data_IF_449221398281
#
_entry.id   IF_449221398281
#
_cell.length_a   1.000
_cell.length_b   1.000
_cell.length_c   1.000
_cell.angle_alpha   90.00
_cell.angle_beta   90.00
_cell.angle_gamma   90.00
#
_symmetry.space_group_name_H-M   'P 1'
#
loop_
_entity.id
_entity.type
_entity.pdbx_description
1 polymer ?
#
# COMPACT_ATOMS: atom_id res chain seq x y z
N UNK A 1 10.23 13.17 -37.45
CA UNK A 1 11.48 13.06 -37.05
C UNK A 1 12.68 13.75 -36.79
N UNK A 2 13.27 13.18 -35.61
CA UNK A 2 14.32 14.08 -34.32
C UNK A 2 15.51 14.46 -35.45
N UNK A 3 16.53 15.14 -35.04
CA UNK A 3 17.32 15.82 -35.92
C UNK A 3 18.27 15.05 -35.15
N UNK A 4 19.80 14.62 -35.61
CA UNK A 4 20.73 14.38 -35.23
C UNK A 4 21.49 15.29 -34.76
N UNK A 5 21.44 15.32 -33.33
CA UNK A 5 22.05 16.89 -31.99
C UNK A 5 21.10 17.46 -31.34
N UNK A 6 19.82 17.30 -31.74
CA UNK A 6 18.42 17.79 -30.60
C UNK A 6 18.61 17.35 -29.52
N UNK A 7 18.57 17.80 -28.54
CA UNK A 7 18.44 17.60 -27.03
C UNK A 7 17.05 17.32 -26.71
N UNK A 8 16.62 15.78 -26.96
CA UNK A 8 15.45 15.11 -26.85
C UNK A 8 15.60 15.01 -25.38
N UNK A 9 16.54 15.39 -23.90
CA UNK A 9 16.46 14.95 -22.55
C UNK A 9 16.05 16.41 -22.30
N UNK A 10 16.27 17.36 -22.95
CA UNK A 10 15.82 18.65 -22.28
C UNK A 10 14.60 19.20 -22.41
N UNK A 11 14.35 18.68 -24.12
CA UNK A 11 12.60 19.03 -24.54
C UNK A 11 11.85 18.45 -23.53
N UNK A 12 11.76 16.76 -23.39
CA UNK A 12 11.08 15.98 -22.85
C UNK A 12 10.84 16.50 -21.20
N UNK A 13 12.31 16.69 -20.61
CA UNK A 13 11.85 17.21 -19.21
C UNK A 13 11.28 18.71 -18.83
N UNK A 14 11.15 19.47 -20.15
CA UNK A 14 10.28 20.94 -19.86
C UNK A 14 9.22 20.27 -19.88
N UNK A 15 9.06 19.88 -21.02
CA UNK A 15 7.01 19.01 -21.25
C UNK A 15 6.55 18.69 -20.05
N UNK A 16 7.36 17.32 -19.45
CA UNK A 16 6.68 16.75 -17.82
C UNK A 16 6.94 17.71 -16.80
N UNK A 17 7.84 18.48 -16.72
CA UNK A 17 7.76 19.19 -15.50
C UNK A 17 6.38 20.56 -15.73
N UNK A 18 5.89 20.91 -16.99
CA UNK A 18 4.96 21.52 -17.44
C UNK A 18 3.53 20.64 -17.13
N UNK A 19 3.79 19.34 -17.16
CA UNK A 19 2.38 18.78 -16.92
C UNK A 19 2.43 18.36 -15.27
N UNK A 20 3.29 18.42 -15.11
CA UNK A 20 3.31 18.41 -13.32
C UNK A 20 2.87 19.71 -12.90
N UNK A 21 3.21 20.65 -12.69
CA UNK A 21 2.84 21.48 -12.32
C UNK A 21 1.19 21.81 -12.30
N UNK A 22 0.60 21.55 -13.86
CA UNK A 22 -0.62 21.15 -13.86
C UNK A 22 -1.38 20.61 -13.21
N UNK A 23 -0.73 19.19 -12.85
CA UNK A 23 -1.24 18.42 -12.05
C UNK A 23 -1.10 18.51 -10.76
N UNK A 24 -0.59 19.15 -10.06
CA UNK A 24 -0.55 19.71 -9.05
C UNK A 24 -1.87 20.46 -8.76
N UNK A 25 -1.90 21.41 -9.78
CA UNK A 25 -3.10 22.32 -9.19
C UNK A 25 -4.72 21.26 -9.55
N UNK A 26 -4.65 20.70 -10.31
CA UNK A 26 -5.85 19.69 -10.28
C UNK A 26 -5.56 18.74 -9.06
N UNK A 27 -4.90 18.14 -8.51
CA UNK A 27 -5.36 17.52 -7.62
C UNK A 27 -5.56 18.28 -6.26
N UNK A 28 -4.91 19.88 -5.99
CA UNK A 28 -5.47 20.31 -5.23
C UNK A 28 -7.07 20.58 -5.04
N UNK A 29 -7.36 20.97 -6.71
CA UNK A 29 -8.80 21.13 -6.47
C UNK A 29 -10.03 19.61 -6.06
N UNK A 30 -9.17 18.44 -6.07
CA UNK A 30 -9.95 17.54 -6.08
C UNK A 30 -9.60 17.28 -4.68
N UNK A 31 -8.66 17.28 -3.69
CA UNK A 31 -8.36 17.37 -2.69
C UNK A 31 -9.43 17.32 -1.61
N UNK A 32 -10.80 18.16 -2.24
CA UNK A 32 -12.22 18.85 -1.17
C UNK A 32 -13.13 17.67 -1.10
N UNK A 33 -12.97 16.82 -2.45
CA UNK A 33 -13.75 15.51 -2.72
C UNK A 33 -13.97 14.31 -2.21
N UNK A 34 -14.93 14.49 -1.01
CA UNK A 34 -14.11 13.30 0.01
C UNK A 34 -14.84 11.73 -1.14
N UNK A 35 -15.09 11.92 -2.64
CA UNK A 35 -15.48 10.55 -3.54
C UNK A 35 -13.70 10.64 -4.66
N UNK A 36 -12.69 10.47 -3.82
CA UNK A 36 -11.16 10.52 -4.77
C UNK A 36 -11.93 8.93 -6.21
N UNK A 37 -11.73 9.19 -7.27
CA UNK A 37 -11.19 8.04 -8.08
C UNK A 37 -9.66 7.90 -7.30
N UNK A 38 -9.50 6.59 -7.02
CA UNK A 38 -8.80 6.50 -5.60
C UNK A 38 -7.33 6.86 -5.94
N UNK A 39 -6.41 6.88 -4.56
CA UNK A 39 -5.18 7.60 -4.68
C UNK A 39 -4.18 7.19 -5.50
N UNK A 40 -4.42 7.53 -6.85
CA UNK A 40 -3.21 7.31 -7.67
C UNK A 40 -1.99 8.41 -7.39
N UNK A 41 -0.59 7.20 -7.76
CA UNK A 41 0.49 8.38 -7.15
C UNK A 41 0.36 9.58 -8.14
N UNK A 42 0.99 10.78 -7.76
CA UNK A 42 0.87 12.06 -8.29
C UNK A 42 2.28 11.87 -9.81
N UNK A 43 2.11 12.62 -10.63
CA UNK A 43 3.50 12.31 -11.51
C UNK A 43 4.68 12.32 -11.11
N UNK A 44 4.71 13.66 -9.88
CA UNK A 44 6.12 13.76 -9.00
C UNK A 44 6.25 12.39 -8.23
N UNK A 45 5.32 12.18 -7.27
CA UNK A 45 5.18 11.01 -6.60
C UNK A 45 6.28 9.35 -7.64
N UNK A 46 5.50 9.39 -8.70
CA UNK A 46 6.22 8.79 -9.62
C UNK A 46 7.69 8.95 -9.98
N UNK A 47 8.22 10.23 -10.24
CA UNK A 47 9.59 10.67 -10.76
C UNK A 47 10.44 10.91 -9.56
N UNK A 48 9.43 11.04 -8.57
CA UNK A 48 10.43 10.88 -7.34
C UNK A 48 10.67 9.72 -6.84
N UNK A 49 10.38 8.37 -7.15
CA UNK A 49 10.14 7.15 -6.52
C UNK A 49 9.33 7.00 -5.44
N UNK A 50 8.30 7.62 -5.11
CA UNK A 50 7.65 7.36 -3.82
C UNK A 50 6.96 6.01 -3.61
N UNK A 51 7.08 5.58 -2.46
CA UNK A 51 6.16 3.95 -2.54
C UNK A 51 4.93 3.56 -1.27
N UNK A 52 3.73 3.42 -1.99
CA UNK A 52 2.90 3.43 -1.82
C UNK A 52 1.66 4.28 -3.07
N UNK A 53 0.76 3.11 -3.72
CA UNK A 53 0.00 3.63 -4.57
C UNK A 53 -1.23 2.80 -4.28
N UNK A 54 -1.83 2.08 -5.46
CA UNK A 54 -3.44 1.49 -5.29
C UNK A 54 -2.94 0.25 -6.65
N UNK A 55 -3.98 -0.60 -6.05
CA UNK A 55 -4.15 -1.76 -7.31
C UNK A 55 -5.84 -1.68 -7.45
N UNK A 56 -5.77 -2.12 -8.78
CA UNK A 56 -6.89 -2.49 -9.04
C UNK A 56 -7.08 -3.59 -9.83
N UNK A 57 -7.93 -4.50 -8.85
CA UNK A 57 -7.92 -5.95 -8.69
C UNK A 57 -9.05 -6.10 -9.24
N UNK A 58 -8.99 -7.56 -10.30
CA UNK A 58 -10.12 -7.68 -11.31
C UNK A 58 -10.27 -9.00 -10.56
N UNK A 59 -11.75 -9.87 -10.54
CA UNK A 59 -11.68 -11.11 -9.97
C UNK A 59 -12.31 -11.72 -11.12
N UNK A 60 -12.10 -12.68 -10.80
CA UNK A 60 -12.47 -14.07 -11.25
C UNK A 60 -13.50 -14.39 -11.65
N UNK A 61 -14.74 -13.60 -9.89
CA UNK A 61 -15.82 -13.72 -10.38
C UNK A 61 -16.73 -12.80 -9.21
N UNK A 62 -17.36 -12.14 -9.99
CA UNK A 62 -17.91 -10.49 -9.24
C UNK A 62 -18.29 -11.36 -8.17
N UNK A 63 -19.05 -11.94 -7.43
CA UNK A 63 -19.86 -12.47 -6.60
C UNK A 63 -19.48 -12.63 -5.42
N UNK A 64 -17.76 -12.70 -5.99
CA UNK A 64 -16.36 -13.00 -4.71
C UNK A 64 -15.85 -11.53 -3.78
N UNK A 65 -16.41 -10.52 -4.71
CA UNK A 65 -16.17 -9.40 -4.14
C UNK A 65 -15.91 -8.70 -2.71
N UNK A 66 -17.34 -9.22 -1.75
CA UNK A 66 -17.27 -9.19 -0.55
C UNK A 66 -16.24 -10.04 0.42
N UNK A 67 -15.92 -11.31 -0.26
CA UNK A 67 -14.79 -12.08 0.38
C UNK A 67 -13.94 -11.54 -0.23
N UNK A 68 -13.45 -10.68 -1.20
CA UNK A 68 -12.25 -10.53 -1.59
C UNK A 68 -11.77 -9.18 -0.83
N UNK A 69 -12.72 -8.18 -0.62
CA UNK A 69 -12.68 -7.00 -0.02
C UNK A 69 -12.32 -7.18 1.73
N UNK A 70 -12.80 -8.17 2.66
CA UNK A 70 -12.58 -8.97 3.56
C UNK A 70 -11.27 -9.90 4.03
N UNK A 71 -10.96 -10.13 3.06
CA UNK A 71 -9.63 -10.88 2.84
C UNK A 71 -8.86 -9.81 2.61
N UNK A 72 -8.21 -9.26 2.20
CA UNK A 72 -7.24 -8.56 1.63
C UNK A 72 -7.35 -6.93 2.59
N UNK A 73 -8.18 -6.12 2.84
CA UNK A 73 -7.72 -5.24 3.82
C UNK A 73 -7.30 -4.91 5.22
N UNK A 74 -6.36 -4.69 5.80
CA UNK A 74 -5.46 -4.72 6.17
C UNK A 74 -5.45 -3.98 7.92
N UNK A 75 -6.25 -4.67 9.06
CA UNK A 75 -6.29 -3.73 9.40
C UNK A 75 -6.29 -4.81 11.16
N UNK A 76 -5.97 -3.56 11.94
CA UNK A 76 -5.72 -4.28 13.62
C UNK A 76 -7.08 -4.77 14.23
N UNK A 77 -7.26 -5.58 14.84
CA UNK A 77 -8.46 -6.03 15.37
C UNK A 77 -9.00 -4.60 16.21
N UNK A 78 -8.32 -3.97 16.78
CA UNK A 78 -8.16 -2.80 17.76
C UNK A 78 -9.19 -1.87 17.01
N UNK A 79 -8.95 -1.86 15.62
CA UNK A 79 -10.18 -0.93 14.99
C UNK A 79 -11.33 -1.25 14.84
N UNK A 80 -11.74 -2.71 15.19
CA UNK A 80 -13.40 -2.98 15.09
C UNK A 80 -13.96 -2.92 16.70
N UNK A 81 -12.84 -2.91 17.85
CA UNK A 81 -12.76 -2.37 19.37
C UNK A 81 -13.66 -1.96 20.10
N UNK A 82 -14.97 -1.56 20.58
CA UNK A 82 -15.39 -0.71 20.84
C UNK A 82 -15.10 -0.65 22.39
N UNK A 83 -15.24 -1.49 23.17
CA UNK A 83 -15.20 -1.87 24.67
C UNK A 83 -14.72 -3.65 24.98
N UNK A 84 -13.83 -3.81 25.71
CA UNK A 84 -13.33 -4.79 26.46
C UNK A 84 -13.77 -4.63 27.70
N UNK A 85 -14.15 -6.15 28.05
CA UNK A 85 -14.67 -6.11 29.83
C UNK A 85 -14.38 -7.15 30.34
N UNK A 86 -13.73 -7.85 31.77
CA UNK A 86 -13.63 -9.07 31.84
C UNK A 86 -14.58 -9.30 33.07
N UNK A 87 -14.97 -10.61 33.73
CA UNK A 87 -15.80 -10.70 34.48
C UNK A 87 -15.07 -12.23 35.09
N UNK A 88 -15.50 -12.17 36.42
CA UNK A 88 -15.60 -13.93 36.96
C UNK A 88 -16.89 -14.17 36.97
N UNK A 89 -17.30 -15.52 36.41
CA UNK A 89 -18.21 -16.06 36.20
C UNK A 89 -19.26 -15.54 36.97
N UNK A 90 -19.82 -14.52 36.64
CA UNK A 90 -21.36 -14.39 36.45
C UNK A 90 -21.45 -13.94 35.01
N UNK A 91 -21.70 -14.93 34.18
CA UNK A 91 -22.43 -14.76 33.39
C UNK A 91 -24.02 -13.25 33.43
N UNK A 92 -23.85 -12.48 32.85
CA UNK A 92 -25.15 -11.69 33.51
C UNK A 92 -25.88 -12.54 33.17
N UNK A 93 -26.77 -12.94 34.23
CA UNK A 93 -27.85 -13.51 34.45
C UNK A 93 -29.45 -12.22 33.93
N UNK A 94 -28.32 -11.35 34.35
CA UNK A 94 -29.45 -9.42 34.18
C UNK A 94 -29.41 -9.58 32.51
N UNK A 95 -30.14 -10.14 32.19
CA UNK A 95 -30.98 -9.86 31.24
C UNK A 95 -30.41 -9.39 29.63
N UNK A 96 -29.46 -9.93 29.37
CA UNK A 96 -28.66 -9.77 28.21
C UNK A 96 -29.20 -10.93 26.94
N UNK A 97 -30.16 -10.48 26.49
CA UNK A 97 -31.42 -10.92 25.59
C UNK A 97 -30.51 -12.38 24.41
N UNK A 98 -28.93 -12.02 24.36
CA UNK A 98 -28.29 -12.68 23.47
C UNK A 98 -28.06 -14.33 24.33
N UNK A 99 -28.05 -14.45 25.56
CA UNK A 99 -27.62 -15.93 25.77
C UNK A 99 -28.93 -16.31 26.47
N UNK A 100 -30.01 -15.70 26.66
CA UNK A 100 -31.33 -16.52 26.90
C UNK A 100 -31.33 -17.05 25.28
N UNK A 101 -31.94 -16.32 24.38
CA UNK A 101 -32.04 -16.71 23.68
C UNK A 101 -30.93 -17.82 22.81
N UNK A 102 -29.61 -17.88 22.96
CA UNK A 102 -28.74 -18.58 22.47
C UNK A 102 -28.26 -20.07 23.26
N UNK A 103 -28.89 -19.60 24.76
CA UNK A 103 -28.89 -20.89 25.40
C UNK A 103 -30.55 -21.97 24.87
N UNK A 104 -31.93 -21.04 24.93
CA UNK A 104 -32.74 -21.59 24.39
C UNK A 104 -33.00 -22.27 22.55
N UNK A 105 -32.01 -21.90 22.15
CA UNK A 105 -31.82 -22.26 20.97
C UNK A 105 -30.78 -23.24 21.06
N UNK A 106 -30.14 -24.03 22.05
CA UNK A 106 -29.05 -24.82 21.49
C UNK A 106 -27.64 -24.51 21.23
N UNK A 107 -27.27 -23.08 21.12
CA UNK A 107 -26.33 -22.43 20.24
C UNK A 107 -25.18 -21.84 21.30
N UNK A 108 -25.60 -21.90 22.74
CA UNK A 108 -24.75 -21.71 23.55
C UNK A 108 -24.91 -22.83 24.63
N UNK A 109 -23.36 -23.16 25.10
CA UNK A 109 -23.21 -23.76 26.08
C UNK A 109 -24.25 -23.46 27.21
N UNK A 110 -24.94 -24.67 27.99
CA UNK A 110 -25.49 -24.64 29.09
C UNK A 110 -24.23 -24.61 30.42
N UNK A 111 -25.19 -23.87 31.22
CA UNK A 111 -23.99 -23.89 32.41
C UNK A 111 -22.96 -25.69 32.99
N UNK A 112 -23.76 -26.24 32.30
CA UNK A 112 -23.42 -27.42 32.62
C UNK A 112 -22.30 -28.17 31.79
N UNK A 113 -22.15 -27.52 30.69
CA UNK A 113 -21.03 -27.78 29.54
C UNK A 113 -20.04 -26.49 29.23
N UNK A 114 -19.62 -26.30 30.41
CA UNK A 114 -18.90 -24.70 30.46
C UNK A 114 -18.26 -25.50 31.59
N UNK A 115 -16.54 -26.16 30.89
CA UNK A 115 -15.65 -26.88 31.94
C UNK A 115 -16.00 -25.92 33.74
N UNK A 116 -15.47 -26.68 34.45
CA UNK A 116 -15.80 -25.64 35.84
C UNK A 116 -13.90 -24.60 36.29
N UNK A 117 -13.39 -25.45 35.68
CA UNK A 117 -11.94 -24.24 35.27
C UNK A 117 -11.85 -22.94 34.27
N UNK A 118 -13.06 -22.73 33.59
CA UNK A 118 -13.24 -21.73 32.72
C UNK A 118 -14.04 -20.80 33.79
N UNK A 119 -13.22 -20.06 34.62
CA UNK A 119 -13.91 -19.39 35.29
C UNK A 119 -14.39 -17.70 35.05
N UNK A 120 -13.69 -17.64 33.86
CA UNK A 120 -13.32 -15.87 33.39
C UNK A 120 -13.88 -15.58 32.01
N UNK A 121 -14.62 -14.46 32.04
CA UNK A 121 -14.84 -14.46 30.68
C UNK A 121 -14.27 -13.04 30.24
N UNK A 122 -13.87 -12.87 28.95
CA UNK A 122 -13.56 -11.58 28.43
C UNK A 122 -14.26 -11.37 27.37
N UNK A 123 -14.70 -10.24 27.21
CA UNK A 123 -15.49 -9.82 26.44
C UNK A 123 -14.83 -8.50 25.66
N UNK A 124 -15.43 -8.78 24.29
CA UNK A 124 -15.03 -7.99 23.18
C UNK A 124 -16.49 -7.48 22.44
N UNK A 125 -16.04 -6.39 22.65
CA UNK A 125 -17.85 -5.40 21.78
C UNK A 125 -17.14 -4.57 20.86
N UNK A 126 -17.35 -5.07 19.98
CA UNK A 126 -17.21 -4.90 18.48
C UNK A 126 -17.76 -3.37 17.41
N UNK A 127 -17.28 -2.84 16.68
CA UNK A 127 -18.51 -1.67 16.34
C UNK A 127 -18.86 -2.35 15.11
N UNK A 128 -20.10 -2.72 15.00
CA UNK A 128 -20.83 -3.71 13.58
C UNK A 128 -20.33 -2.20 12.49
N UNK A 129 -20.55 -1.08 12.52
CA UNK A 129 -20.64 0.00 11.58
C UNK A 129 -18.96 -0.18 10.69
N UNK A 130 -17.80 -0.57 11.67
CA UNK A 130 -16.79 -0.97 11.28
C UNK A 130 -15.93 -1.89 10.57
N UNK A 131 -17.11 -3.22 11.06
CA UNK A 131 -16.96 -4.74 10.75
C UNK A 131 -17.87 -4.65 9.30
N UNK A 132 -18.72 -3.68 9.04
CA UNK A 132 -19.39 -3.76 7.48
C UNK A 132 -18.89 -2.94 6.53
N UNK A 133 -18.08 -1.68 6.86
CA UNK A 133 -17.14 -0.87 6.32
C UNK A 133 -16.31 -2.07 5.43
N UNK A 134 -15.43 -2.90 6.23
CA UNK A 134 -14.47 -3.87 5.90
C UNK A 134 -14.94 -5.42 4.98
N UNK A 135 -16.43 -5.32 5.59
CA UNK A 135 -17.14 -6.45 4.81
C UNK A 135 -17.29 -7.92 5.95
N UNK A 136 -16.58 -7.53 7.48
CA UNK A 136 -16.13 -8.44 8.08
C UNK A 136 -17.49 -9.18 9.02
N UNK A 137 -17.19 -10.23 8.62
CA UNK A 137 -18.46 -11.16 9.83
C UNK A 137 -17.59 -11.70 10.94
N UNK A 138 -18.18 -11.82 12.43
CA UNK A 138 -17.62 -12.01 13.62
C UNK A 138 -17.09 -13.33 13.45
N UNK A 139 -17.81 -13.95 13.10
CA UNK A 139 -17.42 -16.04 12.51
C UNK A 139 -15.72 -15.60 11.91
N UNK A 140 -15.65 -14.34 10.73
CA UNK A 140 -14.60 -14.42 10.10
C UNK A 140 -13.54 -13.97 11.53
N UNK A 141 -13.97 -13.35 12.37
CA UNK A 141 -12.95 -12.39 13.21
C UNK A 141 -12.50 -13.96 13.92
N UNK A 142 -13.34 -14.40 14.67
CA UNK A 142 -13.13 -15.49 15.54
C UNK A 142 -11.74 -16.60 14.62
N UNK A 143 -12.50 -17.25 13.42
CA UNK A 143 -11.56 -18.44 12.84
C UNK A 143 -10.52 -17.70 12.78
N UNK A 144 -10.37 -16.48 12.62
CA UNK A 144 -8.59 -15.87 12.06
C UNK A 144 -7.99 -15.38 13.17
N UNK A 145 -8.55 -14.66 14.14
CA UNK A 145 -7.68 -14.23 15.48
C UNK A 145 -7.84 -15.03 16.69
N UNK A 146 -9.02 -15.39 16.51
CA UNK A 146 -8.97 -16.67 18.09
C UNK A 146 -9.51 -18.11 18.14
N UNK A 147 -8.76 -18.54 16.89
CA UNK A 147 -8.47 -20.21 16.85
C UNK A 147 -8.16 -20.75 17.35
N UNK A 148 -7.50 -20.32 17.80
CA UNK A 148 -6.41 -21.06 18.87
C UNK A 148 -6.97 -21.17 20.51
N UNK A 149 -8.17 -20.37 20.29
CA UNK A 149 -8.88 -20.61 22.09
C UNK A 149 -9.86 -21.57 21.49
N UNK A 150 -9.97 -22.27 22.99
CA UNK A 150 -11.06 -23.69 22.69
C UNK A 150 -13.01 -23.32 22.95
N UNK A 151 -12.81 -21.62 23.51
CA UNK A 151 -13.88 -21.92 24.43
C UNK A 151 -14.10 -20.07 23.92
N UNK A 152 -14.79 -20.04 22.55
CA UNK A 152 -15.10 -18.65 21.78
C UNK A 152 -16.59 -18.93 21.77
N UNK A 153 -17.57 -18.11 22.04
CA UNK A 153 -18.89 -18.22 21.45
C UNK A 153 -18.87 -16.54 21.25
N UNK A 154 -19.71 -16.54 20.32
CA UNK A 154 -19.91 -14.90 19.55
C UNK A 154 -21.67 -14.78 18.87
N UNK A 155 -21.58 -13.38 19.07
CA UNK A 155 -23.53 -13.21 18.65
C UNK A 155 -23.51 -12.94 17.29
N UNK A 156 -24.73 -12.67 16.61
CA UNK A 156 -24.75 -12.02 15.22
C UNK A 156 -24.13 -11.11 15.10
N UNK A 157 -23.63 -11.01 13.86
CA UNK A 157 -23.08 -9.84 13.42
C UNK A 157 -23.39 -8.20 14.35
N UNK A 158 -24.73 -8.02 13.99
CA UNK A 158 -25.09 -6.66 14.52
C UNK A 158 -25.52 -6.53 16.17
N UNK A 159 -24.98 -7.29 16.60
CA UNK A 159 -24.67 -7.45 18.40
C UNK A 159 -22.87 -7.12 18.63
N UNK A 160 -22.23 -7.82 17.75
CA UNK A 160 -20.41 -7.12 18.04
C UNK A 160 -20.37 -7.89 19.26
N UNK A 161 -20.44 -9.21 19.63
CA UNK A 161 -20.23 -9.63 20.82
C UNK A 161 -19.62 -11.10 20.65
N UNK A 162 -18.24 -10.64 21.35
CA UNK A 162 -17.33 -12.12 21.57
C UNK A 162 -16.54 -12.19 22.48
N UNK A 163 -17.28 -13.51 23.13
CA UNK A 163 -16.92 -13.69 24.66
C UNK A 163 -15.84 -14.69 24.44
N UNK A 164 -14.82 -15.06 25.38
CA UNK A 164 -13.80 -15.80 25.25
C UNK A 164 -13.52 -16.48 26.53
N UNK A 165 -13.77 -17.63 27.00
CA UNK A 165 -13.89 -18.31 28.09
C UNK A 165 -12.46 -18.55 28.11
N UNK A 166 -11.58 -18.66 29.21
CA UNK A 166 -10.03 -18.85 30.15
C UNK A 166 -9.98 -19.47 31.31
N UNK A 167 -9.62 -20.31 31.76
CA UNK A 167 -9.04 -20.78 33.02
C UNK A 167 -8.16 -20.27 34.18
N UNK A 168 -7.37 -18.84 33.44
CA UNK A 168 -6.22 -18.99 33.83
C UNK A 168 -6.21 -17.29 33.89
N UNK A 169 -6.03 -16.88 34.96
CA UNK A 169 -5.48 -15.16 35.08
C UNK A 169 -4.63 -14.64 34.53
N UNK A 170 -3.41 -15.49 34.23
CA UNK A 170 -1.95 -15.05 33.45
C UNK A 170 -2.73 -15.00 31.69
N UNK A 171 -3.53 -15.93 31.55
CA UNK A 171 -4.21 -15.52 29.99
C UNK A 171 -4.85 -14.40 29.56
N UNK A 172 -5.40 -13.94 30.58
CA UNK A 172 -5.65 -12.46 30.61
C UNK A 172 -5.27 -11.55 29.92
N UNK A 173 -3.91 -11.20 30.39
CA UNK A 173 -3.31 -10.29 29.25
C UNK A 173 -3.11 -10.46 27.68
N UNK A 174 -2.31 -12.19 27.34
CA UNK A 174 -2.41 -12.62 26.09
C UNK A 174 -3.85 -12.81 25.40
N UNK A 175 -4.20 -13.00 25.85
CA UNK A 175 -5.95 -12.55 25.24
C UNK A 175 -6.28 -10.92 24.51
N UNK A 176 -6.19 -10.27 25.95
CA UNK A 176 -6.31 -8.92 25.55
C UNK A 176 -5.37 -8.32 24.91
N UNK A 177 -4.04 -8.89 24.45
CA UNK A 177 -3.00 -8.52 23.34
C UNK A 177 -3.17 -8.96 22.20
N UNK A 178 -4.62 -9.56 22.05
CA UNK A 178 -5.06 -9.89 20.54
C UNK A 178 -5.73 -8.82 19.93
N UNK A 179 -5.93 -7.57 20.73
CA UNK A 179 -6.79 -6.42 19.73
C UNK A 179 -5.18 -6.10 18.88
N UNK A 180 -4.17 -6.27 19.03
CA UNK A 180 -3.07 -5.33 18.24
C UNK A 180 -2.82 -6.51 17.57
N UNK A 181 -3.35 -8.30 17.15
CA UNK A 181 -3.26 -8.22 15.79
C UNK A 181 -3.81 -7.97 14.47
N UNK A 182 -3.28 -8.11 13.46
CA UNK A 182 -3.37 -7.62 12.18
C UNK A 182 -4.22 -8.75 11.59
N UNK A 183 -5.47 -8.42 10.85
CA UNK A 183 -5.80 -9.39 9.84
C UNK A 183 -6.12 -8.80 8.66
N UNK A 184 -5.68 -9.27 7.40
CA UNK A 184 -5.53 -9.58 6.15
C UNK A 184 -4.27 -9.04 5.71
N UNK A 185 -3.98 -8.08 4.30
CA UNK A 185 -3.19 -8.56 3.44
C UNK A 185 -1.92 -7.48 4.27
N UNK A 186 -0.77 -7.45 4.62
CA UNK A 186 0.10 -6.72 4.78
C UNK A 186 0.20 -4.97 3.50
N UNK A 187 -0.18 -3.78 3.76
CA UNK A 187 0.46 -2.84 2.90
C UNK A 187 -0.59 -2.24 2.07
N UNK A 188 -2.42 -3.20 2.40
CA UNK A 188 -3.64 -2.86 1.56
C UNK A 188 -4.52 -1.94 3.09
N UNK A 189 -4.19 -0.77 2.99
CA UNK A 189 -4.55 -0.38 4.03
C UNK A 189 -6.61 -0.03 3.81
N UNK A 190 -7.20 -0.20 2.38
CA UNK A 190 -8.37 0.42 2.72
C UNK A 190 -8.60 -0.44 1.08
N UNK A 191 -10.16 -0.72 0.79
CA UNK A 191 -10.65 -1.46 -0.57
C UNK A 191 -11.99 -0.10 -0.87
N UNK A 192 -12.00 -0.16 -2.19
CA UNK A 192 -13.50 0.06 -2.81
C UNK A 192 -13.60 -0.88 -3.92
N UNK A 193 -14.98 -0.91 -3.76
CA UNK A 193 -15.67 -1.58 -4.89
C UNK A 193 -16.44 -0.49 -5.82
N UNK A 194 -15.91 -0.71 -7.30
CA UNK A 194 -16.14 0.37 -8.49
C UNK A 194 -16.29 -0.82 -9.35
N UNK A 195 -17.61 -0.78 -9.78
CA UNK A 195 -18.20 -1.67 -10.67
C UNK A 195 -18.03 -3.21 -10.64
N UNK A 196 -16.74 -3.96 -11.27
CA UNK A 196 -16.40 -5.22 -11.10
C UNK A 196 -14.99 -5.95 -10.61
N UNK A 197 -14.70 -4.51 -10.32
CA UNK A 197 -13.16 -4.31 -10.22
C UNK A 197 -13.11 -3.71 -7.95
N UNK A 198 -12.21 -3.95 -7.43
CA UNK A 198 -11.86 -3.79 -6.35
C UNK A 198 -10.41 -3.04 -6.73
N UNK A 199 -10.90 -1.29 -6.13
CA UNK A 199 -9.35 -0.54 -5.94
C UNK A 199 -8.87 -0.35 -5.07
N UNK A 200 -8.13 -0.67 -4.56
CA UNK A 200 -7.12 -0.20 -3.36
C UNK A 200 -6.48 0.69 -3.08
N UNK A 201 -6.22 1.09 -1.77
CA UNK A 201 -5.15 2.12 -1.54
C UNK A 201 -4.31 1.18 -0.60
N UNK A 202 -3.05 1.62 -0.62
CA UNK A 202 -1.62 0.35 -0.96
C UNK A 202 -1.78 -0.87 -1.75
N UNK A 203 -0.68 -1.67 -1.53
CA UNK A 203 -0.01 -2.78 -2.50
C UNK A 203 0.71 -3.65 -2.25
N UNK A 204 0.24 -5.08 -2.39
CA UNK A 204 0.94 -6.07 -2.44
C UNK A 204 0.63 -6.85 -3.17
N UNK A 205 1.03 -6.86 -4.55
CA UNK A 205 0.76 -7.84 -5.33
C UNK A 205 0.86 -9.08 -5.34
N UNK A 206 2.56 -9.46 -4.69
CA UNK A 206 2.69 -10.89 -4.46
C UNK A 206 1.55 -11.37 -3.13
N UNK A 207 0.82 -11.28 -2.30
CA UNK A 207 0.23 -11.92 -1.55
C UNK A 207 -1.45 -11.68 -2.02
N UNK A 208 -2.16 -10.73 -3.04
CA UNK A 208 -3.10 -10.81 -3.39
C UNK A 208 -3.25 -11.03 -4.80
N UNK A 209 -1.98 -11.64 -5.56
CA UNK A 209 -1.87 -12.64 -6.73
C UNK A 209 -1.74 -13.72 -6.15
N UNK A 210 -2.15 -14.60 -5.18
CA UNK A 210 -2.39 -15.71 -4.07
C UNK A 210 -3.60 -16.12 -3.93
N UNK A 211 -4.62 -15.10 -3.77
CA UNK A 211 -6.05 -15.38 -3.88
C UNK A 211 -6.91 -16.18 -4.89
N UNK A 212 -7.32 -17.23 -4.43
CA UNK A 212 -7.91 -17.50 -5.53
C UNK A 212 -9.45 -16.66 -6.27
N UNK A 213 -9.30 -15.72 -6.03
CA UNK A 213 -10.91 -14.69 -6.67
C UNK A 213 -10.50 -14.18 -6.90
N UNK A 214 -8.91 -13.77 -7.30
CA UNK A 214 -8.24 -13.02 -7.69
C UNK A 214 -8.00 -13.10 -9.43
N UNK A 215 -8.40 -12.49 -10.34
CA UNK A 215 -7.68 -12.33 -11.80
C UNK A 215 -6.26 -11.58 -12.16
N UNK A 216 -5.65 -12.65 -12.02
CA UNK A 216 -3.63 -12.11 -12.07
C UNK A 216 -3.69 -11.17 -13.14
N UNK A 217 -3.88 -11.78 -14.73
CA UNK A 217 -3.36 -11.53 -15.71
C UNK A 217 -4.26 -10.15 -15.92
N UNK A 218 -5.47 -9.66 -15.54
CA UNK A 218 -5.91 -8.73 -15.34
C UNK A 218 -5.97 -7.35 -14.54
N UNK A 219 -5.22 -7.76 -13.35
CA UNK A 219 -5.07 -7.06 -11.92
C UNK A 219 -3.75 -6.06 -12.42
N UNK A 220 -3.96 -4.75 -12.07
CA UNK A 220 -2.96 -3.78 -11.86
C UNK A 220 -2.64 -3.27 -10.91
N UNK A 221 -1.14 -2.42 -10.27
CA UNK A 221 -1.09 -1.82 -9.70
C UNK A 221 -0.04 -0.57 -10.30
N UNK A 222 -0.24 0.40 -9.45
CA UNK A 222 0.24 1.78 -9.58
C UNK A 222 1.79 1.75 -8.96
N UNK A 223 1.58 1.32 -7.97
CA UNK A 223 3.04 0.89 -7.17
C UNK A 223 4.53 0.40 -7.88
N UNK A 224 5.05 1.18 -8.93
CA UNK A 224 6.47 0.54 -9.55
C UNK A 224 7.41 -0.44 -8.78
N UNK A 225 7.73 -0.33 -7.73
CA UNK A 225 8.57 -0.86 -7.03
C UNK A 225 8.34 -2.00 -6.70
N UNK A 226 6.71 -2.18 -6.29
CA UNK A 226 5.82 -3.66 -6.06
C UNK A 226 5.81 -4.32 -6.99
N UNK A 227 5.37 -3.86 -8.60
CA UNK A 227 5.77 -4.39 -9.76
C UNK A 227 6.81 -4.84 -9.90
N UNK A 228 8.32 -3.81 -9.96
CA UNK A 228 9.45 -4.27 -10.24
C UNK A 228 9.50 -5.75 -9.38
N UNK A 229 8.98 -5.63 -8.21
CA UNK A 229 9.95 -6.93 -7.52
C UNK A 229 9.43 -8.14 -7.85
N UNK A 230 8.46 -7.85 -8.34
CA UNK A 230 7.48 -9.33 -8.28
C UNK A 230 6.95 -9.82 -9.85
N UNK A 231 7.11 -8.93 -11.14
CA UNK A 231 6.77 -8.60 -12.25
C UNK A 231 8.07 -8.78 -13.17
N UNK A 232 8.89 -7.81 -12.62
CA UNK A 232 10.14 -7.16 -13.22
C UNK A 232 10.04 -6.21 -13.71
N UNK A 233 11.60 -5.68 -14.36
CA UNK A 233 11.63 -4.44 -14.85
C UNK A 233 10.95 -3.98 -16.22
N UNK A 234 10.57 -4.58 -16.76
CA UNK A 234 9.69 -4.11 -17.72
C UNK A 234 8.28 -3.98 -17.66
N UNK A 235 8.04 -4.34 -16.53
CA UNK A 235 6.79 -4.57 -16.29
C UNK A 235 6.22 -3.13 -15.09
N UNK A 236 7.45 -3.04 -14.75
CA UNK A 236 7.66 -1.55 -13.90
C UNK A 236 8.07 -0.50 -14.94
N UNK A 237 8.71 -0.43 -16.14
CA UNK A 237 9.02 0.56 -17.30
C UNK A 237 7.64 0.71 -17.54
N UNK A 238 6.51 -0.21 -17.60
CA UNK A 238 4.97 0.00 -18.63
C UNK A 238 4.27 0.89 -17.65
N UNK A 239 4.52 0.37 -16.45
CA UNK A 239 3.73 0.74 -15.46
C UNK A 239 3.88 2.87 -15.43
N UNK A 240 5.37 2.74 -15.22
CA UNK A 240 6.16 4.29 -15.41
C UNK A 240 5.29 5.27 -16.28
N UNK A 241 5.50 4.38 -17.86
CA UNK A 241 5.09 4.59 -18.95
C UNK A 241 3.38 5.42 -18.94
N UNK A 242 2.71 4.10 -18.32
CA UNK A 242 1.23 4.04 -18.31
C UNK A 242 0.57 5.46 -17.55
N UNK A 243 1.15 5.51 -15.97
CA UNK A 243 0.68 6.58 -15.13
C UNK A 243 0.97 7.98 -15.70
N UNK A 244 2.74 8.17 -16.62
CA UNK A 244 2.92 9.45 -17.24
C UNK A 244 2.45 9.68 -17.88
N UNK A 245 1.64 8.88 -19.19
CA UNK A 245 0.75 9.13 -19.97
C UNK A 245 -0.68 9.39 -19.58
N UNK A 246 -1.07 9.40 -18.34
CA UNK A 246 -2.41 9.58 -18.11
C UNK A 246 -2.16 10.63 -17.38
N UNK A 247 -1.21 11.33 -17.03
CA UNK A 247 -0.98 12.97 -16.39
C UNK A 247 -0.50 13.86 -17.33
N UNK A 248 0.32 13.43 -18.56
CA UNK A 248 0.92 13.44 -19.59
C UNK A 248 0.60 13.02 -21.00
N UNK A 249 -0.25 14.06 -21.31
CA UNK A 249 -0.32 13.74 -23.21
C UNK A 249 0.55 13.26 -24.43
N UNK A 250 1.34 13.73 -23.60
CA UNK A 250 2.77 13.51 -24.10
C UNK A 250 3.47 11.79 -24.12
N UNK A 251 3.30 11.29 -25.52
CA UNK A 251 3.79 9.83 -25.15
C UNK A 251 5.30 9.55 -25.57
N UNK A 252 6.09 10.24 -25.83
CA UNK A 252 7.48 10.65 -26.82
C UNK A 252 8.23 10.75 -24.78
N UNK A 253 7.53 11.80 -24.46
CA UNK A 253 8.27 12.10 -23.20
C UNK A 253 7.98 11.25 -22.46
N UNK A 254 6.57 10.61 -21.66
CA UNK A 254 6.11 9.83 -21.53
C UNK A 254 7.46 8.49 -21.38
N UNK A 255 7.59 7.99 -22.44
CA UNK A 255 8.59 6.67 -23.13
C UNK A 255 9.98 6.62 -22.58
N UNK A 256 10.29 8.16 -23.10
CA UNK A 256 11.68 8.83 -22.71
C UNK A 256 12.02 8.69 -20.89
N UNK A 257 11.43 8.99 -20.23
CA UNK A 257 11.15 8.97 -18.56
C UNK A 257 11.21 7.52 -18.16
N UNK A 258 10.38 6.55 -18.75
CA UNK A 258 10.17 5.33 -18.18
C UNK A 258 11.42 4.61 -18.96
N UNK A 259 12.10 5.20 -20.27
CA UNK A 259 13.46 4.17 -19.96
C UNK A 259 14.37 4.75 -19.30
N UNK A 260 14.47 6.02 -18.92
CA UNK A 260 15.57 7.01 -18.50
C UNK A 260 15.68 6.11 -16.81
N UNK A 261 14.50 6.08 -16.91
CA UNK A 261 14.53 5.41 -15.22
C UNK A 261 14.44 4.09 -14.76
N UNK A 262 14.72 3.26 -15.87
CA UNK A 262 14.91 1.27 -16.28
C UNK A 262 15.66 1.10 -16.87
N UNK A 263 16.57 1.93 -17.26
CA UNK A 263 17.86 1.63 -18.55
C UNK A 263 18.99 0.89 -17.81
N UNK A 264 19.16 1.58 -16.24
CA UNK A 264 20.14 0.94 -15.60
C UNK A 264 19.68 -0.60 -14.88
N UNK A 265 18.87 -1.39 -15.25
CA UNK A 265 18.68 -3.03 -14.77
C UNK A 265 17.98 -3.03 -13.56
N UNK A 266 17.50 -1.65 -12.90
CA UNK A 266 16.39 -1.47 -11.53
C UNK A 266 15.73 0.13 -11.92
N UNK A 267 14.66 0.34 -11.36
CA UNK A 267 13.84 0.86 -11.33
C UNK A 267 14.61 2.41 -10.37
N UNK A 268 14.89 3.96 -11.24
CA UNK A 268 15.64 4.81 -10.57
C UNK A 268 15.08 5.75 -10.47
N UNK A 269 14.71 6.33 -9.33
CA UNK A 269 13.85 7.83 -8.86
C UNK A 269 14.91 8.59 -9.22
N UNK A 270 14.11 10.14 -10.13
CA UNK A 270 14.76 11.11 -10.26
C UNK A 270 15.26 12.20 -8.35
N UNK A 271 15.91 11.21 -7.84
CA UNK A 271 16.37 12.14 -6.45
C UNK A 271 18.00 12.20 -6.91
N UNK A 272 18.35 13.53 -6.08
CA UNK A 272 19.34 14.10 -5.71
C UNK A 272 20.44 13.01 -5.25
N UNK A 273 20.07 12.15 -4.57
CA UNK A 273 20.98 11.30 -3.80
C UNK A 273 21.23 9.47 -4.52
N UNK A 274 20.11 9.98 -5.75
CA UNK A 274 20.56 8.81 -6.11
C UNK A 274 21.80 8.67 -7.15
N UNK A 275 22.10 7.77 -6.69
CA UNK A 275 24.38 7.16 -7.42
C UNK A 275 24.05 6.75 -8.92
N UNK A 276 23.02 6.09 -9.42
CA UNK A 276 22.26 6.16 -10.83
C UNK A 276 21.98 7.15 -11.69
N UNK A 277 21.68 8.14 -11.16
CA UNK A 277 21.69 9.94 -12.22
C UNK A 277 22.46 10.32 -11.86
N UNK A 278 23.63 10.25 -11.34
CA UNK A 278 24.64 11.29 -10.58
C UNK A 278 25.71 10.38 -12.44
N UNK A 279 26.07 11.88 -13.11
CA UNK A 279 27.39 11.58 -14.11
C UNK A 279 28.69 11.27 -13.05
N UNK A 280 29.57 10.19 -13.73
CA UNK A 280 30.74 10.26 -13.03
C UNK A 280 31.43 11.41 -13.03
N UNK A 281 31.32 12.50 -14.14
CA UNK A 281 32.29 13.23 -14.17
C UNK A 281 32.17 13.99 -12.69
N UNK A 282 33.13 14.71 -12.45
CA UNK A 282 33.27 15.68 -11.40
C UNK A 282 32.95 17.06 -11.23
N UNK A 283 33.27 17.59 -12.51
CA UNK A 283 32.62 18.82 -12.74
C UNK A 283 30.90 18.62 -12.91
N UNK A 284 30.12 17.64 -13.99
CA UNK A 284 28.98 17.24 -13.96
C UNK A 284 27.92 17.42 -12.39
N UNK A 285 28.81 15.74 -11.67
CA UNK A 285 28.42 16.19 -10.04
C UNK A 285 28.37 17.34 -9.35
N UNK A 286 29.26 18.19 -9.49
CA UNK A 286 29.53 19.57 -8.83
C UNK A 286 28.68 20.50 -9.10
N UNK A 287 27.89 20.34 -9.75
CA UNK A 287 27.01 21.45 -10.76
C UNK A 287 25.83 20.80 -10.07
N UNK A 288 25.53 19.98 -10.11
CA UNK A 288 24.27 18.81 -9.22
C UNK A 288 23.97 19.13 -8.27
N UNK A 289 23.76 20.63 -7.45
CA UNK A 289 23.23 21.07 -5.98
C UNK A 289 24.11 20.44 -4.82
N UNK A 290 25.03 19.69 -5.22
CA UNK A 290 25.76 19.45 -3.85
C UNK A 290 27.05 18.90 -4.14
N UNK A 291 27.90 20.80 -4.10
CA UNK A 291 29.43 20.62 -5.06
C UNK A 291 30.46 20.03 -3.51
N UNK A 292 30.21 20.47 -1.92
CA UNK A 292 31.00 20.16 -1.37
C UNK A 292 31.04 18.27 -0.92
N UNK A 293 29.92 18.17 -1.00
CA UNK A 293 29.77 16.41 -0.80
C UNK A 293 30.12 15.66 -1.47
N UNK A 294 29.81 16.01 -2.89
CA UNK A 294 30.67 15.09 -4.12
C UNK A 294 31.82 15.37 -4.08
N UNK A 295 32.33 16.64 -4.04
CA UNK A 295 34.29 16.70 -3.63
C UNK A 295 34.84 15.79 -2.88
N UNK A 296 34.00 15.68 -1.78
CA UNK A 296 34.91 15.10 -0.86
C UNK A 296 34.56 13.38 -0.76
N UNK A 297 33.72 12.57 -1.20
CA UNK A 297 33.28 11.35 -1.71
C UNK A 297 34.15 11.32 -2.73
N UNK A 298 34.46 11.82 -3.96
CA UNK A 298 35.47 11.49 -5.15
C UNK A 298 36.57 11.39 -5.00
N UNK A 299 37.53 12.92 -4.00
CA UNK A 299 38.52 12.69 -3.70
C UNK A 299 38.56 11.68 -2.91
N UNK A 300 38.32 11.05 -1.75
CA UNK A 300 38.14 10.11 -1.25
C UNK A 300 38.33 8.79 -1.60
N UNK A 301 37.86 8.87 -3.06
CA UNK A 301 37.52 7.45 -3.74
C UNK A 301 38.54 7.25 -4.50
N UNK A 302 40.10 7.69 -4.61
CA UNK A 302 40.90 7.80 -5.61
C UNK A 302 40.37 8.48 -6.74
N UNK A 303 41.36 9.36 -7.36
CA UNK A 303 41.78 10.31 -8.84
C UNK A 303 40.27 9.84 -10.10
N UNK A 304 39.14 10.39 -9.83
CA UNK A 304 38.79 10.44 -10.98
C UNK A 304 39.02 11.74 -11.90
N UNK A 305 39.36 11.12 -13.10
CA UNK A 305 39.91 11.88 -13.91
C UNK A 305 38.61 12.79 -14.86
N UNK A 306 38.08 13.61 -14.82
CA UNK A 306 36.85 14.05 -15.15
C UNK A 306 37.20 14.24 -17.10
N UNK A 307 36.30 13.68 -17.76
CA UNK A 307 36.25 13.34 -18.87
C UNK A 307 35.97 14.63 -20.58
N UNK A 308 35.58 15.67 -19.25
CA UNK A 308 34.98 16.92 -19.78
C UNK A 308 33.89 16.85 -21.04
N UNK A 309 33.35 15.81 -21.21
CA UNK A 309 32.48 15.22 -22.40
C UNK A 309 30.36 15.57 -21.87
N UNK A 310 30.32 15.97 -20.54
CA UNK A 310 29.59 16.45 -20.25
C UNK A 310 28.85 17.92 -20.24
N UNK A 311 27.85 18.34 -21.03
CA UNK A 311 27.41 19.67 -21.18
C UNK A 311 27.82 20.76 -20.12
N UNK A 312 27.55 20.35 -19.02
CA UNK A 312 28.09 21.03 -17.58
C UNK A 312 29.31 21.52 -17.48
N UNK A 313 30.13 20.27 -17.71
CA UNK A 313 31.59 19.85 -17.73
C UNK A 313 32.33 21.07 -18.92
N UNK A 314 31.79 21.80 -20.07
CA UNK A 314 32.16 22.18 -21.28
C UNK A 314 31.19 23.61 -20.69
N UNK A 315 30.47 24.01 -20.74
CA UNK A 315 29.82 24.32 -19.98
C UNK A 315 30.93 25.74 -18.85
N UNK A 316 31.42 24.90 -17.77
CA UNK A 316 32.22 25.14 -16.79
C UNK A 316 33.67 25.82 -17.13
N UNK A 317 33.84 24.62 -18.35
CA UNK A 317 35.41 25.13 -18.53
C UNK A 317 35.76 25.72 -19.77
N UNK A 318 34.22 26.57 -20.10
CA UNK A 318 34.03 27.88 -21.19
C UNK A 318 34.04 27.13 -22.63
N UNK A 319 34.25 25.72 -22.90
CA UNK A 319 34.05 25.40 -24.42
C UNK A 319 32.95 24.99 -24.87
N UNK A 320 32.76 25.10 -25.91
CA UNK A 320 31.44 25.01 -26.79
C UNK A 320 30.87 23.90 -26.39
N UNK A 321 29.69 23.86 -25.91
CA UNK A 321 29.07 23.12 -25.42
C UNK A 321 28.39 21.44 -26.73
N UNK A 322 28.83 20.18 -26.68
CA UNK A 322 28.06 19.67 -27.67
C UNK A 322 26.85 19.47 -28.08
N UNK A 323 26.42 20.07 -28.15
CA UNK A 323 24.90 20.77 -28.43
C UNK A 323 24.35 20.99 -29.69
N UNK A 324 23.32 20.30 -30.60
CA UNK A 324 23.34 20.80 -31.98
C UNK A 324 22.74 22.07 -31.87
N UNK A 325 23.07 22.80 -33.04
CA UNK A 325 23.67 24.16 -33.71
C UNK A 325 22.05 24.52 -33.91
#
# INVERSE_FOLDING_TARGET
MSQPGEQIGLRFAHNILADITQDSLSSFHSAGLANGTGPGQTLQDIIDGVHGGGMSISLVNPKKMDKTIREITYRQLKYYVKRITNSILEVPEDGNFWYIIGRELGILPGPADIPPEDLIIIRFELDYNRLMEDHRTLQYIVNTVFSNHPHVYFSPDFMGIIDIHISNVVEISDTIQLVDRYIGIPGVDSCTAIGNKVLTIGSNLQQVSMLRTVDVPSTTSTDVYDVESNLGLEAARNVIFTEMLRGSNNRESASFIADYMTCKGKVSAFKKDNPMLTDKDLLASIAFERPKGDIKNMVASNKHVDTTLSVYSQIITGNTPDMGS
#
